data_IF_885988451373
#
_entry.id   IF_885988451373
#
_cell.length_a   1.000
_cell.length_b   1.000
_cell.length_c   1.000
_cell.angle_alpha   90.00
_cell.angle_beta   90.00
_cell.angle_gamma   90.00
#
_symmetry.space_group_name_H-M   'P 1'
#
loop_
_entity.id
_entity.type
_entity.pdbx_description
1 polymer ?
#
# COMPACT_ATOMS: atom_id res chain seq x y z
N UNK A 1 14.08 -34.48 -0.46
CA UNK A 1 12.55 -34.09 -0.92
C UNK A 1 12.55 -32.88 -0.14
N UNK A 2 12.21 -32.92 1.32
CA UNK A 2 11.02 -31.75 2.06
C UNK A 2 11.95 -30.11 2.58
N UNK A 3 13.65 -30.48 2.36
CA UNK A 3 14.22 -28.87 2.14
C UNK A 3 14.20 -28.32 0.94
N UNK A 4 13.65 -28.69 -0.41
CA UNK A 4 13.26 -27.95 -1.53
C UNK A 4 11.99 -27.29 -1.47
N UNK A 5 11.22 -28.31 -0.72
CA UNK A 5 9.71 -27.66 -1.05
C UNK A 5 9.67 -26.42 -0.22
N UNK A 6 10.38 -26.68 1.07
CA UNK A 6 10.20 -25.57 2.17
C UNK A 6 10.77 -24.21 1.29
N UNK A 7 11.71 -24.12 0.61
CA UNK A 7 12.93 -23.09 -0.07
C UNK A 7 11.75 -22.44 -1.07
N UNK A 8 11.06 -23.54 -1.84
CA UNK A 8 10.04 -22.81 -3.17
C UNK A 8 8.72 -21.86 -2.09
N UNK A 9 8.52 -22.47 -1.41
CA UNK A 9 7.09 -22.22 -0.44
C UNK A 9 7.73 -20.49 -0.01
N UNK A 10 8.72 -20.84 0.98
CA UNK A 10 9.17 -19.38 1.48
C UNK A 10 9.71 -18.33 -0.31
N UNK A 11 10.47 -18.48 -1.21
CA UNK A 11 10.47 -17.79 -2.20
C UNK A 11 9.32 -17.31 -3.05
N UNK A 12 8.04 -17.86 -2.81
CA UNK A 12 6.76 -17.59 -3.49
C UNK A 12 6.20 -16.62 -2.74
N UNK A 13 6.36 -16.82 -1.13
CA UNK A 13 5.69 -15.83 -0.11
C UNK A 13 6.39 -14.55 -0.53
N UNK A 14 7.96 -14.66 -0.41
CA UNK A 14 8.83 -13.05 -0.24
C UNK A 14 8.41 -12.69 -1.58
N UNK A 15 8.39 -13.37 -3.05
CA UNK A 15 7.57 -12.27 -4.07
C UNK A 15 6.93 -11.71 -3.76
N UNK A 16 5.86 -12.09 -2.76
CA UNK A 16 4.32 -11.15 -2.60
C UNK A 16 4.49 -10.36 -1.40
N UNK A 17 5.68 -10.72 -1.03
CA UNK A 17 5.69 -9.34 0.44
C UNK A 17 5.58 -8.02 -0.14
N UNK A 18 4.99 -6.78 0.50
CA UNK A 18 4.96 -5.78 0.28
C UNK A 18 6.58 -5.06 1.18
N UNK A 19 6.94 -3.91 0.44
CA UNK A 19 8.28 -3.10 1.14
C UNK A 19 8.10 -3.24 2.47
N UNK A 20 6.77 -2.85 3.17
CA UNK A 20 6.38 -2.83 4.54
C UNK A 20 6.44 -3.54 5.08
N UNK A 21 6.12 -4.88 4.74
CA UNK A 21 6.24 -5.91 5.21
C UNK A 21 7.81 -6.63 5.05
N UNK A 22 8.64 -6.29 4.25
CA UNK A 22 10.06 -6.76 4.12
C UNK A 22 10.78 -5.75 5.48
N UNK A 23 10.44 -4.90 5.51
CA UNK A 23 11.14 -3.60 6.01
C UNK A 23 10.75 -4.02 7.48
N UNK A 24 9.76 -4.27 8.21
CA UNK A 24 9.29 -4.78 9.24
C UNK A 24 9.68 -6.07 9.78
N UNK A 25 9.95 -7.02 9.19
CA UNK A 25 10.67 -8.00 9.25
C UNK A 25 12.16 -8.20 9.39
N UNK A 26 13.02 -7.16 8.56
CA UNK A 26 13.90 -7.18 8.79
C UNK A 26 14.57 -6.04 9.71
N UNK A 27 13.61 -5.78 10.14
CA UNK A 27 13.38 -4.28 11.78
C UNK A 27 14.20 -3.08 11.30
N UNK A 28 14.49 -3.07 9.49
CA UNK A 28 15.03 -2.15 8.69
C UNK A 28 14.28 -0.14 8.77
N UNK A 29 14.87 0.33 8.85
CA UNK A 29 14.67 1.70 8.22
C UNK A 29 14.11 2.20 7.12
N UNK A 30 12.95 2.26 6.74
CA UNK A 30 12.60 2.41 5.38
C UNK A 30 13.62 3.64 4.75
N UNK A 31 13.52 3.16 3.60
CA UNK A 31 14.67 4.38 2.80
C UNK A 31 14.65 5.93 3.25
N UNK A 32 13.22 6.26 2.94
CA UNK A 32 12.71 7.75 3.36
C UNK A 32 13.28 8.34 4.83
N UNK A 33 12.95 7.51 5.57
CA UNK A 33 13.43 7.37 7.27
C UNK A 33 15.20 7.53 7.44
N UNK A 34 15.73 6.53 6.44
CA UNK A 34 17.43 6.69 6.71
C UNK A 34 17.63 8.45 5.92
N UNK A 35 16.78 8.57 4.81
CA UNK A 35 17.26 9.87 4.23
C UNK A 35 16.92 11.08 5.04
N UNK A 36 15.95 10.89 5.76
CA UNK A 36 15.83 12.11 6.99
C UNK A 36 16.48 12.10 8.25
N UNK A 37 17.03 10.69 8.34
CA UNK A 37 18.20 10.87 9.42
C UNK A 37 19.93 11.43 8.65
N UNK A 38 20.08 11.03 7.87
CA UNK A 38 21.26 11.73 7.07
C UNK A 38 21.01 13.40 6.60
N UNK A 39 19.85 13.56 6.17
CA UNK A 39 19.60 15.34 6.24
C UNK A 39 19.95 15.76 7.57
N UNK A 40 19.17 15.21 8.44
CA UNK A 40 19.34 16.01 9.68
C UNK A 40 20.97 15.94 10.82
N UNK A 41 21.96 14.73 10.20
CA UNK A 41 23.04 14.70 10.80
C UNK A 41 23.84 15.56 10.04
N UNK A 42 23.70 15.96 8.86
CA UNK A 42 24.02 17.05 7.71
C UNK A 42 24.21 18.09 8.49
N UNK A 43 22.53 18.81 8.68
CA UNK A 43 22.26 20.00 9.76
C UNK A 43 23.01 20.10 10.68
N UNK A 44 23.40 19.03 11.53
CA UNK A 44 23.77 19.30 12.66
C UNK A 44 25.25 19.27 12.18
N UNK A 45 25.89 18.49 11.54
CA UNK A 45 27.34 18.53 11.21
C UNK A 45 27.55 20.62 10.45
N UNK A 46 26.75 20.98 10.11
CA UNK A 46 26.44 22.41 9.72
C UNK A 46 26.68 23.39 10.61
N UNK A 47 25.84 23.10 11.67
CA UNK A 47 25.70 24.66 12.50
C UNK A 47 26.76 23.66 13.55
N UNK A 48 27.89 23.36 13.71
CA UNK A 48 28.68 23.01 14.00
C UNK A 48 30.08 23.43 13.54
N UNK A 49 30.27 23.15 12.60
CA UNK A 49 31.91 23.45 11.57
C UNK A 49 31.41 23.75 10.06
N UNK A 50 30.11 24.16 9.25
CA UNK A 50 29.97 24.52 7.96
C UNK A 50 30.42 25.80 7.92
N UNK A 51 31.33 25.43 6.75
CA UNK A 51 31.80 27.31 6.13
C UNK A 51 30.76 27.73 5.60
N UNK A 52 30.57 29.08 5.43
CA UNK A 52 29.63 30.17 5.05
C UNK A 52 28.88 29.97 3.67
N UNK A 53 29.96 29.66 2.79
CA UNK A 53 29.62 29.52 1.23
C UNK A 53 28.62 27.94 1.41
N UNK A 54 28.90 27.21 2.75
CA UNK A 54 28.04 26.00 2.33
C UNK A 54 26.21 26.42 2.91
N UNK A 55 26.56 27.12 3.90
CA UNK A 55 24.90 28.05 4.21
C UNK A 55 24.45 28.68 3.03
N UNK A 56 25.17 29.31 2.63
CA UNK A 56 24.73 30.08 1.47
C UNK A 56 24.37 29.63 0.17
N UNK A 57 25.02 28.88 -0.10
CA UNK A 57 24.65 27.21 -0.83
C UNK A 57 22.83 26.65 -0.54
N UNK A 58 23.29 26.57 0.47
CA UNK A 58 21.66 25.49 1.28
C UNK A 58 20.48 26.57 1.13
N UNK A 59 20.40 27.96 1.48
CA UNK A 59 20.01 29.10 1.59
C UNK A 59 19.27 28.95 0.22
N UNK A 60 20.15 29.09 -1.11
CA UNK A 60 19.82 29.13 -2.52
C UNK A 60 18.96 28.23 -2.76
N UNK A 61 19.34 26.84 -2.32
CA UNK A 61 18.88 25.28 -2.62
C UNK A 61 17.80 25.22 -1.99
N UNK A 62 16.21 26.01 -2.28
CA UNK A 62 14.55 26.03 -2.02
C UNK A 62 14.17 24.36 -2.08
N UNK A 63 14.68 23.53 -2.94
CA UNK A 63 14.06 22.26 -2.49
C UNK A 63 14.62 21.27 -1.64
N UNK A 64 16.43 21.69 -0.94
CA UNK A 64 16.70 21.59 0.43
C UNK A 64 16.25 21.78 1.53
N UNK A 65 15.83 23.17 1.61
CA UNK A 65 15.37 24.02 2.72
C UNK A 65 14.32 23.03 2.83
N UNK A 66 13.42 23.10 2.12
CA UNK A 66 11.90 22.27 2.16
C UNK A 66 12.37 20.78 2.53
N UNK A 67 12.98 20.11 1.79
CA UNK A 67 13.43 18.44 2.47
C UNK A 67 14.24 18.42 4.01
N UNK A 68 14.89 19.77 4.29
CA UNK A 68 15.24 19.77 5.63
C UNK A 68 14.08 19.76 7.05
N UNK A 69 13.13 20.82 6.65
CA UNK A 69 11.39 20.86 7.06
C UNK A 69 10.82 19.76 7.52
N UNK A 70 10.96 18.77 5.93
CA UNK A 70 9.97 17.69 5.90
C UNK A 70 10.74 16.84 7.46
N UNK A 71 11.70 16.53 6.85
CA UNK A 71 12.68 15.62 7.83
C UNK A 71 12.63 15.93 9.53
N UNK A 72 12.44 17.38 9.50
CA UNK A 72 12.04 17.99 11.09
C UNK A 72 10.83 17.57 11.21
N UNK A 73 9.87 17.59 10.48
CA UNK A 73 8.63 17.58 10.86
C UNK A 73 8.62 15.55 11.39
N UNK A 74 9.25 14.99 10.17
CA UNK A 74 9.59 13.71 10.30
C UNK A 74 10.03 13.60 11.56
N UNK A 75 11.18 14.12 12.14
CA UNK A 75 11.71 14.05 13.69
C UNK A 75 10.51 14.20 14.63
N UNK A 76 9.94 15.80 14.93
CA UNK A 76 9.11 15.86 14.92
C UNK A 76 7.94 14.97 15.97
N UNK A 77 7.53 13.83 14.85
CA UNK A 77 6.12 13.13 14.76
C UNK A 77 6.27 12.36 15.54
N UNK A 78 8.05 11.55 15.67
CA UNK A 78 8.31 10.68 16.84
C UNK A 78 8.67 11.23 18.10
N UNK A 79 8.73 12.29 17.93
CA UNK A 79 9.28 12.98 19.47
C UNK A 79 8.24 13.93 20.16
N UNK A 80 7.31 14.23 19.42
CA UNK A 80 6.16 14.85 20.28
C UNK A 80 5.67 14.42 21.40
N UNK A 81 5.80 15.46 22.72
CA UNK A 81 5.30 14.93 23.61
C UNK A 81 6.75 14.67 24.95
N UNK A 82 7.49 13.95 24.19
CA UNK A 82 8.97 13.79 25.02
C UNK A 82 9.90 14.86 24.89
N UNK A 83 9.85 15.81 24.22
CA UNK A 83 10.85 16.62 23.85
C UNK A 83 9.76 17.92 23.64
N UNK A 84 10.66 19.35 24.37
CA UNK A 84 10.03 20.52 24.31
C UNK A 84 9.95 21.41 23.28
N UNK A 85 10.62 20.93 21.79
CA UNK A 85 11.04 21.59 20.74
C UNK A 85 10.20 21.75 19.58
N UNK A 86 9.87 22.73 19.18
CA UNK A 86 8.49 23.04 18.02
C UNK A 86 8.86 22.75 16.88
N UNK A 87 8.36 23.00 15.64
CA UNK A 87 8.76 22.93 14.77
C UNK A 87 10.00 23.90 13.85
N UNK A 88 10.97 23.21 13.09
CA UNK A 88 11.86 23.66 12.80
C UNK A 88 12.53 25.13 12.44
N UNK A 89 11.46 25.80 11.83
CA UNK A 89 11.14 26.98 10.96
C UNK A 89 10.62 27.73 11.50
N UNK A 90 9.84 27.84 13.40
CA UNK A 90 9.48 27.88 14.16
C UNK A 90 10.48 28.37 15.50
N UNK A 91 11.19 27.52 15.61
CA UNK A 91 12.10 27.13 17.26
C UNK A 91 13.19 27.24 16.83
N UNK A 92 14.36 27.49 15.46
CA UNK A 92 15.30 27.51 15.00
C UNK A 92 16.47 28.01 16.25
N UNK A 93 16.10 28.99 16.95
CA UNK A 93 16.95 29.16 18.50
C UNK A 93 17.65 27.79 19.13
N UNK A 94 16.33 27.40 19.50
CA UNK A 94 16.91 26.30 20.36
C UNK A 94 17.03 24.95 19.73
N UNK A 95 16.57 24.66 18.51
CA UNK A 95 17.22 23.46 17.54
C UNK A 95 19.15 24.08 17.59
N UNK A 96 19.21 24.97 17.32
CA UNK A 96 20.70 25.67 17.48
C UNK A 96 21.49 25.16 18.66
N UNK A 97 20.99 25.97 19.15
CA UNK A 97 21.42 25.79 20.71
C UNK A 97 21.72 23.85 20.93
N UNK A 98 20.90 23.01 20.77
CA UNK A 98 20.84 21.69 20.64
C UNK A 98 21.70 20.49 20.24
N UNK A 99 21.81 21.56 18.79
CA UNK A 99 22.84 20.92 17.52
C UNK A 99 24.14 21.49 18.25
N UNK A 100 24.66 22.75 18.95
CA UNK A 100 25.77 23.18 18.89
C UNK A 100 26.29 22.38 19.82
N UNK A 101 25.29 22.81 21.75
CA UNK A 101 25.92 22.30 22.76
C UNK A 101 25.71 20.69 23.20
N UNK A 102 24.73 19.98 22.30
CA UNK A 102 24.57 18.89 23.16
C UNK A 102 24.98 17.90 21.79
N UNK A 103 25.63 17.90 20.85
CA UNK A 103 25.58 17.16 19.80
C UNK A 103 25.31 15.38 20.40
N UNK A 104 25.76 15.01 21.19
CA UNK A 104 25.72 13.62 21.74
C UNK A 104 23.92 13.09 22.53
N UNK A 105 23.27 14.29 22.70
CA UNK A 105 21.71 14.29 22.60
C UNK A 105 21.13 14.27 21.34
N UNK A 106 21.61 15.06 20.28
CA UNK A 106 21.01 15.12 18.98
C UNK A 106 21.03 13.94 18.28
N UNK A 107 22.36 13.43 18.52
CA UNK A 107 22.26 11.77 18.08
C UNK A 107 21.34 11.10 18.54
N UNK A 108 21.19 10.95 20.31
CA UNK A 108 19.92 10.06 20.63
C UNK A 108 18.87 10.47 19.73
N UNK A 109 18.28 11.48 19.92
CA UNK A 109 17.14 11.86 19.46
C UNK A 109 16.93 11.13 17.95
N UNK A 110 17.79 11.86 17.18
CA UNK A 110 17.57 10.76 15.80
C UNK A 110 17.48 9.31 16.09
N UNK A 111 18.36 8.55 16.83
CA UNK A 111 17.84 7.14 16.92
C UNK A 111 17.00 6.99 18.10
N UNK A 112 16.04 7.47 18.79
CA UNK A 112 14.88 7.20 18.89
C UNK A 112 13.86 7.32 17.94
N UNK A 113 14.16 8.53 17.09
CA UNK A 113 12.81 8.90 16.04
C UNK A 113 13.09 7.44 15.15
N UNK A 114 14.22 6.84 15.10
CA UNK A 114 14.22 6.40 13.68
C UNK A 114 13.92 5.01 14.13
N UNK A 115 14.22 4.13 15.32
CA UNK A 115 13.24 3.19 16.59
C UNK A 115 11.99 3.44 16.24
N UNK A 116 11.60 4.57 16.97
CA UNK A 116 9.80 5.04 16.60
C UNK A 116 8.89 4.79 15.42
N UNK A 117 9.45 5.22 14.56
CA UNK A 117 9.35 5.09 12.79
C UNK A 117 9.44 3.39 12.82
N UNK A 118 10.29 2.79 12.41
CA UNK A 118 10.82 1.14 12.75
C UNK A 118 9.33 1.01 13.69
N UNK A 119 8.90 0.71 14.65
CA UNK A 119 7.88 0.60 15.08
C UNK A 119 6.26 0.56 14.55
N UNK A 120 6.26 1.96 14.21
CA UNK A 120 5.08 2.23 14.05
C UNK A 120 4.72 1.97 12.56
N UNK A 121 5.94 1.60 11.88
CA UNK A 121 5.59 0.81 10.47
C UNK A 121 5.52 -1.04 10.52
N UNK A 122 5.63 -1.46 11.40
CA UNK A 122 5.70 -2.68 12.33
C UNK A 122 4.41 -3.07 12.75
N UNK A 123 3.57 -1.68 13.05
CA UNK A 123 2.10 -1.73 13.16
C UNK A 123 1.35 -1.76 11.87
N UNK A 124 1.18 -1.32 11.20
CA UNK A 124 0.77 -1.02 9.76
C UNK A 124 1.00 -2.69 8.96
N UNK A 125 2.59 -3.31 9.35
CA UNK A 125 2.37 -4.44 8.44
C UNK A 125 2.10 -5.35 9.29
N UNK A 126 1.83 -5.62 10.31
CA UNK A 126 1.18 -6.50 11.34
C UNK A 126 -0.07 -6.04 10.74
N UNK A 127 -0.95 -5.38 10.29
CA UNK A 127 -2.17 -5.26 10.33
C UNK A 127 -2.26 -5.74 9.03
N UNK A 128 -1.29 -5.44 7.75
CA UNK A 128 -1.47 -5.89 6.75
C UNK A 128 -1.42 -7.44 6.37
N UNK A 129 -0.61 -7.79 6.86
CA UNK A 129 -0.36 -9.36 7.14
C UNK A 129 -1.45 -10.51 7.84
N UNK A 130 -1.97 -10.08 8.91
CA UNK A 130 -3.11 -10.16 9.18
C UNK A 130 -4.54 -10.12 7.98
N UNK A 131 -4.52 -9.13 7.32
CA UNK A 131 -5.52 -8.90 6.40
C UNK A 131 -5.39 -9.49 5.11
N UNK A 132 -4.08 -10.00 4.99
CA UNK A 132 -3.57 -10.89 3.71
C UNK A 132 -3.88 -12.44 4.22
N UNK A 133 -3.77 -12.54 5.37
CA UNK A 133 -3.89 -14.30 6.17
C UNK A 133 -5.44 -14.20 5.91
N UNK A 134 -6.40 -13.46 6.64
CA UNK A 134 -7.69 -13.50 6.80
C UNK A 134 -8.52 -13.61 6.03
N UNK A 135 -8.32 -12.86 4.24
CA UNK A 135 -9.11 -12.07 3.51
C UNK A 135 -8.36 -12.37 2.47
N UNK A 136 -8.93 -12.93 1.60
CA UNK A 136 -8.67 -12.50 -0.03
C UNK A 136 -8.32 -11.13 -0.41
N UNK A 137 -7.91 -10.48 -1.05
CA UNK A 137 -7.72 -9.28 -1.81
C UNK A 137 -9.33 -9.41 -2.07
N UNK A 138 -9.91 -8.04 -2.10
CA UNK A 138 -11.27 -7.67 -3.71
C UNK A 138 -10.16 -7.56 -4.70
N UNK A 139 -10.82 -8.25 -5.42
CA UNK A 139 -10.11 -8.18 -6.99
C UNK A 139 -10.73 -6.87 -7.28
N UNK A 140 -9.87 -5.44 -7.47
CA UNK A 140 -9.63 -4.91 -8.52
C UNK A 140 -10.39 -4.89 -9.54
N UNK A 141 -11.67 -5.93 -9.96
CA UNK A 141 -11.84 -5.84 -11.77
C UNK A 141 -11.51 -4.68 -12.14
N UNK A 142 -10.50 -4.11 -13.03
CA UNK A 142 -9.95 -3.10 -13.51
C UNK A 142 -11.33 -2.25 -14.16
N UNK A 143 -11.65 -1.38 -13.67
CA UNK A 143 -12.80 -0.61 -14.15
C UNK A 143 -12.81 -0.98 -15.67
N UNK A 144 -11.96 -0.67 -16.44
CA UNK A 144 -11.20 -0.94 -17.51
C UNK A 144 -11.69 -2.11 -18.31
N UNK A 145 -11.54 -3.55 -17.52
CA UNK A 145 -11.81 -4.78 -18.12
C UNK A 145 -13.10 -4.95 -18.01
N UNK A 146 -14.11 -4.51 -16.93
CA UNK A 146 -15.48 -4.58 -16.87
C UNK A 146 -16.10 -3.81 -17.97
N UNK A 147 -15.28 -2.43 -18.23
CA UNK A 147 -15.80 -1.91 -19.38
C UNK A 147 -15.26 -2.48 -20.80
N UNK A 148 -14.01 -3.21 -21.13
CA UNK A 148 -13.83 -3.98 -22.25
C UNK A 148 -15.00 -4.84 -22.31
N UNK A 149 -15.13 -5.88 -21.33
CA UNK A 149 -16.35 -6.93 -21.56
C UNK A 149 -17.71 -6.11 -22.07
N UNK A 150 -18.19 -5.08 -21.25
CA UNK A 150 -19.54 -4.35 -21.56
C UNK A 150 -19.27 -3.34 -23.30
N UNK A 151 -17.70 -3.49 -23.28
CA UNK A 151 -18.01 -2.62 -24.87
C UNK A 151 -17.70 -3.86 -25.97
N UNK A 152 -17.13 -5.12 -25.37
CA UNK A 152 -17.49 -6.15 -26.45
C UNK A 152 -18.60 -6.59 -26.47
N UNK A 153 -19.35 -6.62 -25.13
CA UNK A 153 -20.67 -7.20 -25.14
C UNK A 153 -21.72 -6.51 -26.30
N UNK A 154 -21.59 -4.92 -26.50
CA UNK A 154 -22.37 -3.82 -27.06
C UNK A 154 -21.96 -4.16 -28.87
N UNK A 155 -20.30 -4.52 -28.66
CA UNK A 155 -19.89 -4.18 -30.03
C UNK A 155 -20.18 -5.54 -30.72
N UNK A 156 -20.63 -6.98 -29.92
CA UNK A 156 -21.28 -8.24 -30.94
C UNK A 156 -22.84 -8.19 -30.87
N UNK A 157 -23.31 -6.97 -30.05
CA UNK A 157 -25.01 -6.82 -29.58
C UNK A 157 -25.01 -5.93 -31.19
N UNK A 158 -24.22 -4.82 -31.11
CA UNK A 158 -24.25 -3.97 -32.37
C UNK A 158 -23.58 -5.01 -33.83
N UNK A 159 -22.73 -5.65 -33.69
CA UNK A 159 -22.65 -6.89 -34.97
C UNK A 159 -23.61 -7.30 -35.18
N UNK A 160 -24.47 -8.46 -34.19
CA UNK A 160 -25.46 -8.81 -34.63
C UNK A 160 -26.96 -7.72 -34.63
N UNK A 161 -26.85 -6.82 -34.66
CA UNK A 161 -28.02 -5.91 -35.33
C UNK A 161 -27.45 -5.40 -36.53
N UNK A 162 -26.27 -5.33 -37.13
CA UNK A 162 -25.56 -5.01 -38.49
C UNK A 162 -25.48 -6.49 -39.56
N UNK A 163 -25.34 -7.37 -39.29
CA UNK A 163 -25.56 -8.67 -39.31
C UNK A 163 -26.82 -8.82 -40.08
N UNK A 164 -28.11 -8.26 -39.73
CA UNK A 164 -29.12 -8.79 -40.30
C UNK A 164 -29.70 -9.73 -40.12
N UNK A 165 -29.47 -10.45 -38.99
CA UNK A 165 -29.99 -11.45 -38.98
C UNK A 165 -31.93 -11.91 -38.98
N UNK A 166 -32.34 -11.79 -40.17
CA UNK A 166 -33.58 -11.97 -40.34
C UNK A 166 -34.76 -12.17 -39.83
N UNK A 167 -34.64 -11.66 -38.18
CA UNK A 167 -36.26 -12.32 -37.70
C UNK A 167 -37.20 -11.79 -38.44
N UNK A 168 -38.24 -12.63 -39.17
CA UNK A 168 -38.82 -12.19 -39.84
C UNK A 168 -40.06 -10.96 -38.55
N UNK A 169 -40.74 -9.71 -38.93
CA UNK A 169 -41.01 -8.67 -38.48
C UNK A 169 -42.70 -9.50 -38.09
N UNK A 170 -42.54 -9.84 -36.49
CA UNK A 170 -43.98 -9.70 -35.95
C UNK A 170 -43.75 -8.79 -35.18
N UNK A 171 -44.82 -7.77 -35.39
CA UNK A 171 -45.01 -6.51 -34.50
C UNK A 171 -45.18 -6.79 -32.96
N UNK A 172 -44.46 -6.70 -32.20
CA UNK A 172 -44.39 -6.87 -31.16
C UNK A 172 -43.57 -5.68 -30.32
N UNK A 173 -44.65 -4.92 -29.17
CA UNK A 173 -43.69 -3.75 -28.21
C UNK A 173 -42.71 -3.90 -27.86
N UNK A 174 -41.40 -4.79 -28.10
CA UNK A 174 -39.98 -4.61 -28.29
C UNK A 174 -39.61 -3.77 -28.65
N UNK A 175 -40.16 -2.98 -30.14
CA UNK A 175 -39.57 -2.65 -30.80
C UNK A 175 -39.95 -0.77 -30.81
N UNK A 176 -40.51 -0.39 -29.90
CA UNK A 176 -40.48 0.85 -28.90
C UNK A 176 -39.70 0.64 -27.92
N UNK A 177 -39.43 -0.46 -26.92
CA UNK A 177 -38.06 -0.22 -26.13
C UNK A 177 -36.88 -0.54 -26.97
N UNK A 178 -37.11 -0.79 -28.16
CA UNK A 178 -35.43 -0.68 -28.81
C UNK A 178 -34.50 0.92 -29.07
N UNK A 179 -36.04 1.57 -29.57
CA UNK A 179 -35.96 2.87 -30.19
C UNK A 179 -35.71 4.05 -28.69
N UNK A 180 -36.77 3.42 -27.52
CA UNK A 180 -35.68 4.21 -26.36
C UNK A 180 -34.24 3.71 -25.81
N UNK A 181 -34.24 2.85 -26.35
CA UNK A 181 -32.61 2.34 -25.64
C UNK A 181 -31.36 2.49 -26.42
N UNK A 182 -31.97 2.89 -27.79
CA UNK A 182 -30.74 3.69 -28.82
C UNK A 182 -30.89 5.12 -28.68
N UNK A 183 -31.75 5.89 -27.93
CA UNK A 183 -31.29 7.06 -27.66
C UNK A 183 -30.89 7.80 -26.14
N UNK A 184 -31.38 6.41 -25.40
CA UNK A 184 -30.33 6.51 -24.24
C UNK A 184 -28.95 6.62 -24.08
N UNK A 185 -28.49 5.29 -25.11
CA UNK A 185 -27.32 4.35 -25.28
C UNK A 185 -26.23 5.71 -25.91
N UNK A 186 -26.80 6.64 -27.04
CA UNK A 186 -26.50 7.41 -27.36
C UNK A 186 -25.59 8.54 -26.77
N UNK A 187 -26.97 9.00 -25.43
CA UNK A 187 -26.79 9.82 -24.71
C UNK A 187 -25.23 9.74 -24.10
N UNK A 188 -25.59 8.09 -23.41
CA UNK A 188 -24.62 7.12 -22.62
C UNK A 188 -23.14 7.57 -23.17
N UNK A 189 -22.87 7.17 -24.40
CA UNK A 189 -21.68 7.37 -25.06
C UNK A 189 -20.99 8.45 -25.67
N UNK A 190 -22.01 9.85 -25.93
CA UNK A 190 -21.22 10.97 -25.98
C UNK A 190 -21.08 11.75 -24.44
N UNK A 191 -21.85 11.16 -23.45
CA UNK A 191 -20.88 11.79 -22.21
C UNK A 191 -19.92 11.42 -21.41
N UNK A 192 -19.94 9.69 -21.59
CA UNK A 192 -18.75 8.81 -21.68
C UNK A 192 -17.51 8.95 -22.07
N UNK A 193 -17.82 9.76 -23.49
CA UNK A 193 -16.48 9.77 -24.57
C UNK A 193 -15.46 11.38 -23.79
N UNK A 194 -16.54 12.43 -23.69
CA UNK A 194 -16.49 13.81 -22.34
C UNK A 194 -15.80 13.48 -21.39
N UNK A 195 -16.15 12.61 -20.71
CA UNK A 195 -15.60 12.37 -19.56
C UNK A 195 -13.88 11.42 -19.85
N UNK A 196 -14.26 10.62 -20.68
CA UNK A 196 -12.76 9.61 -21.07
C UNK A 196 -11.82 10.88 -21.50
N UNK A 197 -11.94 11.97 -22.25
CA UNK A 197 -11.22 13.37 -22.52
C UNK A 197 -10.73 14.41 -21.71
N UNK A 198 -11.65 14.02 -20.55
CA UNK A 198 -11.52 15.58 -20.01
C UNK A 198 -11.68 17.12 -20.63
N UNK A 199 -12.59 16.83 -21.32
CA UNK A 199 -12.85 18.00 -21.78
C UNK A 199 -13.46 19.03 -21.31
N UNK A 200 -13.71 20.05 -20.61
CA UNK A 200 -14.81 20.91 -19.97
C UNK A 200 -16.28 20.78 -21.11
N UNK A 201 -17.70 21.23 -20.53
CA UNK A 201 -18.97 20.48 -20.99
C UNK A 201 -19.32 22.15 -22.15
N UNK A 202 -18.28 22.47 -22.02
CA UNK A 202 -18.66 23.85 -23.17
C UNK A 202 -18.43 23.25 -24.87
N UNK A 203 -17.53 22.50 -25.00
CA UNK A 203 -17.14 21.92 -25.95
C UNK A 203 -18.06 21.98 -27.47
N UNK A 204 -18.65 22.93 -27.88
CA UNK A 204 -19.77 22.50 -29.50
C UNK A 204 -18.89 22.16 -30.48
N UNK A 205 -18.54 21.53 -31.20
CA UNK A 205 -18.75 20.56 -32.30
C UNK A 205 -19.05 21.44 -33.63
N UNK A 206 -18.58 22.65 -34.20
CA UNK A 206 -18.87 23.48 -35.26
C UNK A 206 -17.89 22.67 -36.16
N UNK A 207 -18.58 22.09 -37.28
CA UNK A 207 -17.98 21.61 -38.35
C UNK A 207 -18.02 22.41 -39.17
N UNK A 208 -17.00 23.21 -39.92
CA UNK A 208 -16.65 24.03 -40.94
C UNK A 208 -15.32 23.60 -41.57
N UNK A 209 -15.52 23.28 -42.84
CA UNK A 209 -14.38 23.20 -43.80
C UNK A 209 -14.15 25.14 -43.61
N UNK A 210 -12.36 24.96 -43.42
CA UNK A 210 -11.35 25.83 -43.84
C UNK A 210 -9.90 25.35 -44.52
N UNK A 211 -9.59 25.61 -45.43
CA UNK A 211 -7.90 24.85 -45.20
C UNK A 211 -7.22 26.59 -44.69
N UNK A 212 -6.01 26.52 -44.85
CA UNK A 212 -4.73 27.19 -44.25
C UNK A 212 -4.91 28.09 -42.97
N UNK A 213 -3.70 27.01 -42.27
CA UNK A 213 -3.34 27.62 -41.41
C UNK A 213 -2.49 26.14 -40.80
N UNK A 214 -0.92 26.11 -40.51
CA UNK A 214 -0.14 25.47 -40.22
C UNK A 214 -0.07 24.23 -38.94
N UNK A 215 -0.15 23.13 -38.93
CA UNK A 215 0.27 22.40 -38.05
C UNK A 215 0.48 22.26 -36.57
N UNK A 216 -0.09 22.39 -35.55
CA UNK A 216 0.70 22.52 -33.82
C UNK A 216 2.25 21.70 -34.01
N UNK A 217 3.24 22.45 -33.31
CA UNK A 217 4.50 22.53 -33.83
C UNK A 217 4.64 21.70 -31.81
N UNK A 218 3.75 21.08 -31.48
CA UNK A 218 4.14 20.50 -30.12
C UNK A 218 4.23 19.10 -30.38
N UNK A 219 3.69 18.30 -31.29
CA UNK A 219 4.21 17.09 -31.68
C UNK A 219 5.37 16.38 -32.50
N UNK A 220 5.95 17.44 -32.57
CA UNK A 220 7.28 16.86 -33.64
C UNK A 220 8.47 16.70 -32.50
N UNK A 221 8.51 16.78 -31.45
CA UNK A 221 10.35 17.24 -30.70
C UNK A 221 10.15 16.17 -30.19
N UNK A 222 9.18 14.99 -29.91
CA UNK A 222 9.01 13.82 -29.02
C UNK A 222 9.68 12.60 -29.98
N UNK A 223 9.88 12.75 -31.26
CA UNK A 223 10.00 11.89 -32.05
C UNK A 223 11.86 11.73 -32.50
N UNK A 224 12.14 12.86 -32.19
CA UNK A 224 14.12 13.36 -32.33
C UNK A 224 14.43 12.47 -31.12
N UNK A 225 14.78 11.53 -31.60
CA UNK A 225 15.50 10.62 -31.02
C UNK A 225 16.35 9.86 -29.38
N UNK A 226 16.03 8.97 -29.29
CA UNK A 226 16.49 7.87 -28.88
C UNK A 226 17.71 7.09 -29.96
N UNK A 227 18.45 8.18 -30.48
CA UNK A 227 19.79 7.56 -30.83
C UNK A 227 20.93 7.26 -30.21
N UNK A 228 21.42 5.99 -30.31
CA UNK A 228 22.73 5.86 -29.49
C UNK A 228 23.76 6.85 -29.09
N UNK A 229 24.31 6.96 -27.99
CA UNK A 229 25.16 7.67 -28.01
C UNK A 229 26.86 7.49 -28.31
N UNK A 230 27.14 7.52 -29.90
CA UNK A 230 28.66 7.27 -29.98
C UNK A 230 29.83 7.37 -29.31
N UNK A 231 29.92 8.54 -28.20
CA UNK A 231 30.84 8.54 -27.04
C UNK A 231 30.51 7.38 -26.15
N UNK A 232 29.49 7.20 -26.02
CA UNK A 232 29.43 5.78 -24.75
C UNK A 232 29.46 4.50 -25.49
N UNK A 233 29.08 4.76 -27.03
CA UNK A 233 29.38 3.10 -27.78
C UNK A 233 30.90 2.83 -27.68
N UNK A 234 31.60 3.85 -28.20
CA UNK A 234 33.00 3.92 -28.47
C UNK A 234 34.10 3.65 -26.89
N UNK A 235 33.30 4.10 -25.87
CA UNK A 235 33.96 3.88 -24.43
C UNK A 235 33.78 2.16 -24.15
N UNK A 236 32.58 1.98 -24.52
CA UNK A 236 32.50 0.58 -24.05
C UNK A 236 32.70 -0.57 -24.98
N UNK A 237 32.80 -0.25 -26.00
CA UNK A 237 33.59 -1.11 -27.30
C UNK A 237 35.45 -1.16 -26.80
N UNK A 238 36.01 -0.07 -25.94
CA UNK A 238 37.15 -0.20 -26.03
C UNK A 238 37.36 -0.84 -24.20
N UNK A 239 35.91 -1.21 -23.34
CA UNK A 239 36.12 -1.53 -22.13
C UNK A 239 36.49 -2.85 -22.31
N UNK A 240 37.22 -3.03 -20.92
CA UNK A 240 37.62 -4.64 -20.88
C UNK A 240 36.71 -5.38 -19.06
N UNK A 241 35.57 -5.08 -19.45
CA UNK A 241 34.93 -5.00 -17.52
C UNK A 241 35.47 -6.27 -17.33
N UNK A 242 35.88 -6.53 -15.90
CA UNK A 242 36.23 -7.16 -15.42
C UNK A 242 34.86 -7.30 -14.20
N UNK A 243 33.91 -6.44 -14.10
CA UNK A 243 33.01 -6.57 -12.88
C UNK A 243 31.27 -5.77 -13.51
N UNK A 244 30.51 -6.39 -13.53
CA UNK A 244 29.18 -4.91 -13.92
C UNK A 244 28.95 -3.59 -13.49
N UNK A 245 29.84 -3.26 -12.03
CA UNK A 245 30.24 -2.04 -11.94
C UNK A 245 31.37 -1.20 -12.78
N UNK A 246 32.15 -1.69 -13.90
CA UNK A 246 33.07 -1.38 -14.31
C UNK A 246 32.22 -0.56 -15.85
N UNK A 247 31.18 -1.20 -16.21
CA UNK A 247 29.78 -0.94 -17.18
C UNK A 247 29.15 0.34 -16.82
N UNK A 248 28.77 0.12 -15.42
CA UNK A 248 27.71 1.24 -15.16
C UNK A 248 28.65 2.30 -14.80
N UNK A 249 30.23 2.20 -14.25
CA UNK A 249 30.40 3.57 -14.00
C UNK A 249 30.96 4.21 -15.45
N UNK A 250 30.89 3.23 -16.54
CA UNK A 250 31.66 3.54 -17.76
C UNK A 250 30.55 4.65 -18.32
N UNK A 251 28.92 4.19 -18.52
CA UNK A 251 27.93 4.79 -18.76
C UNK A 251 27.25 5.79 -17.78
N UNK A 252 28.36 5.92 -16.66
CA UNK A 252 27.79 7.43 -15.62
C UNK A 252 28.07 8.59 -16.26
N UNK A 253 29.49 7.90 -16.35
CA UNK A 253 30.06 9.07 -16.65
C UNK A 253 29.76 9.95 -17.74
N UNK A 254 29.06 9.65 -18.67
CA UNK A 254 28.33 10.90 -20.00
C UNK A 254 27.41 11.34 -19.30
N UNK A 255 27.04 12.54 -19.38
CA UNK A 255 25.95 13.23 -19.12
C UNK A 255 25.09 13.18 -20.97
N UNK A 256 24.30 12.42 -20.62
CA UNK A 256 23.26 12.07 -22.05
C UNK A 256 21.75 11.78 -20.71
N UNK A 257 20.47 11.92 -21.57
CA UNK A 257 19.20 11.40 -21.79
C UNK A 257 19.37 10.14 -20.50
N UNK A 258 18.94 9.87 -19.92
CA UNK A 258 18.88 7.70 -19.76
C UNK A 258 17.73 7.54 -20.34
N UNK A 259 16.78 7.39 -21.69
CA UNK A 259 16.79 6.99 -22.40
C UNK A 259 17.80 6.13 -23.79
N UNK A 260 18.80 7.64 -23.86
CA UNK A 260 19.26 7.22 -24.75
C UNK A 260 20.36 6.74 -24.16
N UNK A 261 21.08 6.56 -23.01
CA UNK A 261 21.77 5.50 -22.11
C UNK A 261 21.86 3.78 -22.35
N UNK A 262 20.07 3.92 -21.99
CA UNK A 262 19.54 2.65 -21.91
C UNK A 262 20.01 2.15 -23.76
N UNK A 263 19.44 2.85 -24.38
CA UNK A 263 19.40 2.59 -26.10
C UNK A 263 20.89 2.09 -26.44
N UNK A 264 21.68 3.08 -26.13
CA UNK A 264 23.30 2.73 -26.33
C UNK A 264 23.69 1.39 -25.23
N UNK A 265 23.16 1.03 -24.80
CA UNK A 265 23.82 -0.65 -23.72
C UNK A 265 22.98 -1.39 -24.45
N UNK A 266 22.21 -1.03 -24.63
CA UNK A 266 21.30 -2.31 -25.79
C UNK A 266 21.78 -2.61 -27.07
N UNK A 267 22.02 -1.34 -27.83
CA UNK A 267 22.94 -1.69 -29.12
C UNK A 267 24.47 -2.47 -28.81
N UNK A 268 25.02 -1.83 -27.74
CA UNK A 268 26.06 -2.68 -27.84
C UNK A 268 26.19 -4.03 -27.47
N UNK A 269 25.29 -3.98 -26.42
CA UNK A 269 24.64 -5.35 -25.62
C UNK A 269 24.81 -6.30 -26.91
N UNK A 270 24.35 -6.12 -28.00
CA UNK A 270 23.96 -7.16 -29.12
C UNK A 270 25.35 -6.94 -30.44
N UNK A 271 25.79 -6.21 -29.76
CA UNK A 271 27.03 -6.53 -30.72
C UNK A 271 28.63 -7.35 -29.93
N UNK A 272 28.27 -7.38 -28.21
CA UNK A 272 29.12 -8.49 -27.70
C UNK A 272 28.81 -9.71 -27.71
N UNK A 273 30.07 -10.47 -28.50
CA UNK A 273 30.25 -12.20 -28.16
C UNK A 273 30.15 -12.44 -27.03
N UNK A 274 30.74 -12.26 -25.98
CA UNK A 274 30.83 -12.88 -25.06
C UNK A 274 29.91 -13.27 -23.81
N UNK A 275 29.11 -13.85 -23.22
CA UNK A 275 28.45 -14.12 -22.56
C UNK A 275 28.33 -13.43 -21.49
N UNK A 276 29.55 -13.57 -20.46
CA UNK A 276 29.73 -13.09 -19.21
C UNK A 276 29.70 -11.45 -19.20
N UNK A 277 30.33 -10.64 -20.53
CA UNK A 277 30.13 -9.18 -20.76
C UNK A 277 28.45 -8.66 -20.84
N UNK A 278 27.73 -10.01 -21.84
CA UNK A 278 26.77 -9.09 -21.66
C UNK A 278 25.50 -9.59 -20.50
N UNK A 279 26.04 -10.75 -19.60
CA UNK A 279 25.26 -10.53 -18.78
C UNK A 279 25.19 -9.60 -17.74
N UNK A 280 26.45 -8.80 -17.67
CA UNK A 280 27.03 -7.80 -16.63
C UNK A 280 26.24 -6.61 -17.42
N UNK A 281 26.18 -6.27 -18.18
CA UNK A 281 25.45 -5.28 -19.10
C UNK A 281 23.81 -5.21 -19.15
N UNK A 282 23.35 -6.69 -19.13
CA UNK A 282 21.82 -6.91 -18.85
C UNK A 282 21.87 -6.17 -17.69
N UNK A 283 22.63 -6.78 -16.29
CA UNK A 283 22.68 -6.66 -14.83
C UNK A 283 22.62 -4.49 -14.97
N UNK A 284 23.47 -4.14 -15.57
CA UNK A 284 23.21 -2.50 -15.89
C UNK A 284 22.13 -2.04 -16.05
N UNK A 285 21.76 -2.62 -17.11
CA UNK A 285 20.43 -2.08 -17.70
C UNK A 285 19.10 -2.33 -16.75
N UNK A 286 18.97 -3.41 -16.03
CA UNK A 286 18.48 -3.59 -14.72
C UNK A 286 18.56 -1.85 -13.66
N UNK A 287 19.83 -1.68 -13.52
CA UNK A 287 19.74 -0.88 -12.31
C UNK A 287 19.72 0.65 -13.33
N UNK A 288 19.89 0.86 -14.02
CA UNK A 288 19.67 2.08 -14.98
C UNK A 288 18.15 2.35 -15.54
N UNK A 289 17.14 1.32 -14.77
CA UNK A 289 15.77 1.48 -15.01
C UNK A 289 15.11 3.02 -14.39
N UNK A 290 14.37 3.96 -14.90
CA UNK A 290 13.87 5.22 -14.48
C UNK A 290 13.88 5.25 -12.96
N UNK A 291 13.22 4.22 -12.35
CA UNK A 291 12.79 3.74 -10.78
C UNK A 291 13.31 3.38 -10.32
N UNK A 292 15.13 3.21 -10.61
CA UNK A 292 15.91 3.21 -9.39
C UNK A 292 16.60 4.34 -9.34
N UNK A 293 17.07 5.13 -10.32
CA UNK A 293 17.66 6.39 -10.36
C UNK A 293 16.99 7.47 -10.30
N UNK A 294 15.57 7.53 -10.17
CA UNK A 294 15.19 8.85 -10.12
C UNK A 294 14.05 8.98 -9.27
N UNK A 295 13.83 9.81 -8.80
CA UNK A 295 13.14 10.07 -7.59
C UNK A 295 11.64 10.32 -8.24
N UNK A 296 11.51 10.86 -9.31
CA UNK A 296 9.98 10.81 -10.29
C UNK A 296 10.40 10.66 -11.62
N UNK A 297 9.31 10.34 -12.69
CA UNK A 297 9.47 10.15 -13.87
C UNK A 297 8.65 11.20 -14.61
N UNK A 298 9.34 12.34 -15.38
CA UNK A 298 8.43 13.46 -15.35
C UNK A 298 7.59 12.64 -17.10
N UNK A 299 6.50 13.12 -16.32
CA UNK A 299 5.19 12.58 -17.87
C UNK A 299 4.79 11.28 -17.34
N UNK A 300 5.43 10.47 -16.25
CA UNK A 300 4.36 9.09 -15.67
C UNK A 300 3.43 10.04 -14.43
N UNK A 301 2.48 10.37 -13.99
CA UNK A 301 1.42 10.53 -13.14
C UNK A 301 2.50 9.93 -11.68
N UNK A 302 2.66 11.25 -11.08
CA UNK A 302 3.26 10.80 -9.65
C UNK A 302 2.45 9.94 -8.81
N UNK A 303 2.42 8.16 -9.42
CA UNK A 303 1.28 6.94 -8.72
C UNK A 303 1.10 8.02 -7.43
N UNK A 304 0.16 8.45 -7.03
CA UNK A 304 0.55 8.89 -5.52
C UNK A 304 0.18 7.68 -4.54
N UNK A 305 1.32 8.29 -3.64
CA UNK A 305 2.31 6.86 -3.03
C UNK A 305 0.92 6.80 -2.12
N UNK A 306 -0.36 6.80 -2.19
CA UNK A 306 -1.38 6.40 -1.74
C UNK A 306 -1.37 4.70 -1.96
N UNK A 307 -0.37 3.97 -1.71
CA UNK A 307 -0.58 2.44 -1.36
C UNK A 307 -1.25 2.27 -1.92
N UNK A 308 -2.19 0.94 -2.57
CA UNK A 308 -3.22 0.30 -2.75
C UNK A 308 -3.21 0.33 -1.73
N UNK A 309 -4.67 0.75 -0.75
CA UNK A 309 -5.11 0.23 0.65
C UNK A 309 -5.86 -1.11 -0.30
N UNK A 310 -5.04 -1.72 0.63
CA UNK A 310 -5.49 -3.27 1.06
C UNK A 310 -7.17 -3.81 1.25
N UNK A 311 -8.22 -3.53 0.17
CA UNK A 311 -9.44 -3.82 0.15
C UNK A 311 -9.76 -5.27 0.58
N UNK A 312 -9.89 -5.80 1.58
CA UNK A 312 -10.38 -7.75 2.09
C UNK A 312 -11.64 -7.79 1.46
N UNK A 313 -11.80 -8.59 0.41
CA UNK A 313 -13.04 -9.00 0.10
C UNK A 313 -13.90 -9.99 1.64
N UNK A 314 -15.02 -9.45 2.07
CA UNK A 314 -15.21 -9.76 2.98
C UNK A 314 -16.17 -11.12 3.01
N UNK A 315 -16.54 -11.52 3.72
CA UNK A 315 -17.33 -12.88 3.26
C UNK A 315 -18.47 -13.57 4.94
N UNK A 316 -19.51 -12.76 4.98
CA UNK A 316 -20.11 -13.19 6.36
C UNK A 316 -20.04 -14.68 6.63
N UNK A 317 -19.66 -15.12 7.76
CA UNK A 317 -19.56 -16.06 8.76
C UNK A 317 -20.77 -16.44 9.08
N UNK A 318 -21.97 -17.45 8.08
CA UNK A 318 -23.15 -17.92 8.65
C UNK A 318 -23.01 -19.01 9.58
N UNK A 319 -24.19 -19.06 10.62
CA UNK A 319 -24.04 -19.87 11.68
C UNK A 319 -24.33 -21.64 11.13
N UNK A 320 -23.53 -22.36 11.77
CA UNK A 320 -24.08 -23.81 11.45
C UNK A 320 -24.33 -24.27 12.64
N UNK A 321 -25.22 -25.53 12.49
CA UNK A 321 -26.16 -26.06 13.81
C UNK A 321 -24.82 -26.17 14.50
N UNK A 322 -25.47 -26.24 15.53
CA UNK A 322 -24.67 -25.76 17.36
C UNK A 322 -24.76 -27.24 17.55
N UNK A 323 -23.34 -27.57 17.89
CA UNK A 323 -23.34 -29.03 18.98
C UNK A 323 -23.60 -28.56 20.07
N UNK A 324 -24.08 -29.10 20.84
CA UNK A 324 -24.47 -29.24 22.29
C UNK A 324 -23.48 -29.80 23.33
N UNK A 325 -23.13 -30.98 22.55
CA UNK A 325 -22.21 -31.67 23.41
C UNK A 325 -20.52 -31.03 23.52
N UNK A 326 -20.37 -29.84 22.55
CA UNK A 326 -19.28 -29.00 23.03
C UNK A 326 -19.62 -28.00 24.21
N UNK A 327 -18.43 -27.50 25.03
CA UNK A 327 -18.53 -26.36 25.61
C UNK A 327 -18.42 -25.02 24.70
N UNK A 328 -18.55 -24.29 25.42
CA UNK A 328 -18.31 -22.74 25.68
C UNK A 328 -16.81 -22.08 25.72
N UNK A 329 -16.02 -22.15 25.20
CA UNK A 329 -14.72 -21.38 25.10
C UNK A 329 -14.74 -19.81 25.49
N UNK A 330 -14.14 -19.74 26.73
CA UNK A 330 -13.76 -17.97 26.57
C UNK A 330 -12.65 -17.12 27.22
N UNK A 331 -12.20 -16.19 26.69
CA UNK A 331 -11.16 -15.32 27.52
C UNK A 331 -11.61 -14.39 28.35
N UNK A 332 -11.06 -14.00 29.00
CA UNK A 332 -11.65 -12.55 30.17
C UNK A 332 -13.02 -13.27 30.38
N UNK A 333 -14.28 -12.66 30.25
CA UNK A 333 -15.36 -13.14 30.52
C UNK A 333 -16.50 -12.82 29.43
N UNK A 334 -17.40 -13.80 30.04
CA UNK A 334 -18.68 -14.37 29.30
C UNK A 334 -19.65 -13.30 29.13
N UNK A 335 -20.02 -12.82 27.73
CA UNK A 335 -21.61 -11.92 27.37
C UNK A 335 -22.20 -12.59 27.87
N UNK A 336 -23.23 -12.35 28.59
CA UNK A 336 -24.39 -13.08 29.03
C UNK A 336 -25.62 -12.97 28.06
N UNK A 337 -25.56 -11.93 27.54
CA UNK A 337 -26.20 -11.26 26.19
C UNK A 337 -26.02 -12.14 24.65
N UNK A 338 -24.69 -12.44 24.88
CA UNK A 338 -24.65 -13.07 23.55
C UNK A 338 -24.61 -14.86 23.72
N UNK A 339 -24.52 -15.20 24.89
CA UNK A 339 -25.00 -16.25 25.25
C UNK A 339 -26.53 -16.72 25.52
N UNK A 340 -27.38 -16.04 25.08
CA UNK A 340 -28.69 -15.77 25.18
C UNK A 340 -29.44 -15.65 23.95
N UNK A 341 -28.40 -15.07 22.64
CA UNK A 341 -28.47 -15.19 21.54
C UNK A 341 -28.59 -16.56 21.08
N UNK A 342 -27.19 -16.92 21.56
CA UNK A 342 -27.22 -18.26 20.62
C UNK A 342 -27.36 -19.55 21.24
N UNK A 343 -28.32 -19.13 22.67
CA UNK A 343 -28.73 -20.40 23.48
C UNK A 343 -27.44 -21.43 24.21
N UNK A 344 -26.69 -20.84 24.15
CA UNK A 344 -25.35 -21.53 24.74
C UNK A 344 -25.35 -21.45 26.04
N UNK A 345 -26.77 -21.27 27.03
CA UNK A 345 -26.55 -20.95 28.63
C UNK A 345 -26.31 -22.43 29.27
N UNK A 346 -27.09 -23.59 28.44
CA UNK A 346 -27.02 -24.38 29.04
C UNK A 346 -25.47 -25.28 28.83
N UNK A 347 -24.88 -24.45 27.98
CA UNK A 347 -22.98 -25.49 27.41
C UNK A 347 -22.28 -25.32 28.69
N UNK A 348 -21.33 -26.13 29.20
CA UNK A 348 -20.21 -25.50 30.03
C UNK A 348 -19.48 -25.32 29.46
N UNK A 349 -18.92 -23.99 30.25
CA UNK A 349 -18.04 -22.87 30.02
C UNK A 349 -17.11 -22.81 30.48
N UNK A 350 -15.56 -23.15 29.70
CA UNK A 350 -14.31 -23.81 29.59
C UNK A 350 -13.51 -22.07 29.78
N UNK A 351 -12.99 -21.86 30.38
CA UNK A 351 -12.30 -20.80 30.21
C UNK A 351 -10.75 -20.75 29.95
N UNK A 352 -10.47 -20.45 29.08
CA UNK A 352 -8.90 -20.78 28.17
C UNK A 352 -8.15 -19.37 28.49
N UNK A 353 -7.03 -19.29 28.13
CA UNK A 353 -5.55 -18.50 28.35
C UNK A 353 -5.67 -17.62 26.46
N UNK A 354 -5.34 -16.69 26.38
CA UNK A 354 -5.12 -15.97 25.52
C UNK A 354 -4.37 -16.25 24.50
N UNK A 355 -3.42 -16.94 25.02
CA UNK A 355 -1.94 -17.57 24.65
C UNK A 355 -2.86 -18.79 24.09
N UNK A 356 -3.39 -19.84 24.69
CA UNK A 356 -3.98 -20.99 24.07
C UNK A 356 -4.98 -21.06 22.90
N UNK A 357 -5.41 -19.84 23.05
CA UNK A 357 -6.47 -19.47 21.50
C UNK A 357 -5.47 -19.11 20.48
N UNK A 358 -4.27 -18.37 20.74
CA UNK A 358 -3.60 -17.92 19.49
C UNK A 358 -2.73 -19.22 19.46
N UNK A 359 -2.75 -20.32 19.88
CA UNK A 359 -1.81 -21.42 20.30
C UNK A 359 -2.90 -22.50 19.39
N UNK A 360 -4.25 -22.24 19.08
CA UNK A 360 -4.89 -23.35 18.95
C UNK A 360 -4.90 -24.51 19.65
N UNK A 361 -4.61 -24.43 21.22
CA UNK A 361 -5.04 -25.16 22.33
C UNK A 361 -5.83 -25.12 22.93
N UNK A 362 -6.76 -25.45 22.44
CA UNK A 362 -8.34 -25.26 22.84
C UNK A 362 -9.25 -26.20 22.56
N UNK A 363 -10.40 -26.89 23.37
CA UNK A 363 -11.28 -28.21 22.48
C UNK A 363 -12.06 -27.83 21.24
N UNK A 364 -12.54 -28.44 20.79
CA UNK A 364 -13.83 -27.86 19.75
C UNK A 364 -14.69 -27.19 20.64
N UNK A 365 -15.32 -26.78 20.47
CA UNK A 365 -16.38 -25.57 21.27
C UNK A 365 -17.82 -25.37 20.00
N UNK A 366 -18.90 -24.89 20.77
CA UNK A 366 -19.68 -24.65 20.54
C UNK A 366 -20.06 -23.17 20.28
N UNK A 367 -19.08 -22.53 21.07
CA UNK A 367 -18.79 -21.15 20.74
C UNK A 367 -17.98 -20.34 21.22
N UNK A 368 -17.17 -19.28 20.90
CA UNK A 368 -16.16 -18.66 21.38
C UNK A 368 -16.10 -17.31 22.23
N UNK A 369 -16.10 -16.43 23.48
CA UNK A 369 -16.32 -15.40 23.75
C UNK A 369 -14.53 -14.86 24.54
N UNK A 370 -14.05 -14.09 23.60
CA UNK A 370 -13.09 -13.47 23.44
C UNK A 370 -13.18 -12.34 24.34
N UNK A 371 -13.04 -11.69 25.42
CA UNK A 371 -12.35 -10.30 25.89
C UNK A 371 -10.60 -9.76 25.52
N UNK A 372 -10.68 -9.49 24.83
CA UNK A 372 -9.45 -9.05 24.97
C UNK A 372 -8.50 -7.84 25.61
N UNK A 373 -7.35 -8.18 26.47
CA UNK A 373 -6.70 -7.61 27.72
C UNK A 373 -6.49 -6.34 27.37
N UNK A 374 -6.91 -5.15 28.35
CA UNK A 374 -6.54 -4.05 28.27
C UNK A 374 -5.78 -3.33 27.46
N UNK A 375 -5.50 -1.82 27.05
CA UNK A 375 -4.55 -1.66 26.57
C UNK A 375 -3.00 -0.96 27.20
N UNK A 376 -2.16 -1.54 26.80
CA UNK A 376 -1.02 -0.71 28.15
C UNK A 376 -0.76 0.76 28.01
N UNK A 377 -1.49 1.67 26.91
CA UNK A 377 -1.91 3.10 27.22
C UNK A 377 -2.57 3.35 26.50
N UNK A 378 -3.21 4.53 26.57
CA UNK A 378 -4.52 5.04 25.43
C UNK A 378 -3.54 5.50 24.09
N UNK A 379 -4.56 5.21 23.10
CA UNK A 379 -4.50 5.71 21.71
C UNK A 379 -5.38 6.39 20.89
N UNK A 380 -5.28 7.47 20.56
CA UNK A 380 -6.41 7.49 19.36
C UNK A 380 -6.01 7.17 18.42
N UNK A 381 -5.43 6.40 17.40
CA UNK A 381 -4.91 5.94 16.67
C UNK A 381 -4.44 4.75 16.56
N UNK A 382 -4.63 3.76 16.09
CA UNK A 382 -3.83 2.30 16.28
C UNK A 382 -2.45 2.30 15.19
N UNK A 383 -3.19 2.43 13.75
CA UNK A 383 -1.80 1.81 13.01
C UNK A 383 -1.12 3.08 12.55
N UNK A 384 -1.40 4.75 13.36
CA UNK A 384 -1.10 5.93 13.07
C UNK A 384 -0.90 6.57 14.31
N UNK A 385 0.07 5.73 15.46
CA UNK A 385 0.07 6.19 16.28
C UNK A 385 0.54 7.56 16.83
N UNK A 386 0.02 8.60 17.48
CA UNK A 386 0.81 9.75 18.07
C UNK A 386 2.26 9.14 18.75
N UNK A 387 2.99 10.55 18.62
CA UNK A 387 4.17 10.34 19.68
C UNK A 387 4.18 9.99 20.99
N UNK A 388 4.95 9.09 21.25
CA UNK A 388 4.62 8.25 22.69
C UNK A 388 6.06 7.49 22.55
N UNK A 389 6.42 7.44 24.23
CA UNK A 389 7.52 6.73 24.71
C UNK A 389 7.78 5.51 23.97
N UNK A 390 8.94 5.21 23.11
CA UNK A 390 9.57 3.90 22.75
C UNK A 390 9.10 2.95 23.41
N UNK A 391 8.92 2.48 24.38
CA UNK A 391 8.74 1.32 25.52
C UNK A 391 6.79 1.22 25.51
N UNK A 392 6.49 2.29 25.28
CA UNK A 392 4.60 2.22 25.06
C UNK A 392 4.24 1.66 23.19
N UNK A 393 5.18 2.66 22.72
CA UNK A 393 4.84 2.02 21.22
C UNK A 393 5.26 0.44 21.34
N UNK A 394 6.11 0.03 21.37
CA UNK A 394 6.79 -1.51 22.22
C UNK A 394 5.79 -2.21 22.44
N UNK A 395 5.18 -1.72 23.53
CA UNK A 395 3.84 -2.67 24.12
C UNK A 395 2.56 -2.62 23.60
N UNK A 396 2.53 -1.66 22.60
CA UNK A 396 1.02 -1.56 21.77
C UNK A 396 1.65 -2.58 20.66
N UNK A 397 2.76 -2.73 19.95
CA UNK A 397 3.15 -3.90 18.95
C UNK A 397 2.61 -4.72 19.33
N UNK A 398 3.45 -5.35 20.55
CA UNK A 398 3.46 -6.61 21.04
C UNK A 398 1.37 -6.79 21.59
N UNK A 399 1.17 -6.26 21.98
CA UNK A 399 -0.99 -6.06 22.50
C UNK A 399 -1.17 -6.51 20.97
N UNK A 400 -1.10 -5.67 19.85
CA UNK A 400 -1.47 -5.58 18.84
C UNK A 400 -1.44 -7.19 18.21
N UNK A 401 -0.35 -7.57 18.04
CA UNK A 401 -0.29 -8.57 17.81
C UNK A 401 -0.58 -10.03 17.90
N UNK A 402 -0.99 -10.39 19.15
CA UNK A 402 -1.73 -10.70 19.71
C UNK A 402 -3.13 -10.91 19.40
N UNK A 403 -3.43 -9.60 19.69
CA UNK A 403 -4.76 -9.58 19.45
C UNK A 403 -5.28 -10.05 18.15
N UNK A 404 -4.52 -9.74 17.09
CA UNK A 404 -4.58 -10.04 16.06
C UNK A 404 -4.47 -11.42 15.33
N UNK A 405 -3.58 -12.15 15.98
CA UNK A 405 -3.67 -13.64 15.99
C UNK A 405 -4.87 -14.20 16.62
N UNK A 406 -5.03 -13.91 18.20
CA UNK A 406 -6.78 -14.33 18.45
C UNK A 406 -7.56 -14.09 17.87
N UNK A 407 -7.50 -13.24 17.16
CA UNK A 407 -8.64 -12.72 16.04
C UNK A 407 -8.89 -13.54 14.81
N UNK A 408 -7.68 -13.65 14.11
CA UNK A 408 -7.88 -14.87 13.25
C UNK A 408 -7.87 -15.98 13.44
N UNK A 409 -7.57 -16.39 14.61
CA UNK A 409 -8.06 -18.24 15.13
C UNK A 409 -10.07 -17.88 15.07
N UNK A 410 -9.98 -17.01 16.13
CA UNK A 410 -11.78 -16.85 16.34
C UNK A 410 -12.32 -16.75 15.18
N UNK A 411 -11.88 -15.80 13.62
CA UNK A 411 -12.99 -15.36 12.49
C UNK A 411 -12.59 -17.00 11.99
N UNK A 412 -11.71 -18.10 12.06
CA UNK A 412 -11.74 -18.63 11.12
C UNK A 412 -12.94 -20.04 11.68
N UNK A 413 -13.37 -19.81 13.04
CA UNK A 413 -13.99 -20.66 13.74
C UNK A 413 -15.16 -20.23 13.40
N UNK A 414 -15.34 -19.16 13.60
CA UNK A 414 -17.14 -17.92 12.58
C UNK A 414 -17.07 -18.73 11.44
N UNK A 415 -15.86 -18.74 10.50
CA UNK A 415 -16.22 -19.14 8.89
C UNK A 415 -16.43 -20.69 8.93
N UNK A 416 -16.19 -21.15 9.85
CA UNK A 416 -16.85 -22.82 10.06
C UNK A 416 -18.08 -23.22 10.87
N UNK A 417 -18.80 -22.24 11.04
CA UNK A 417 -19.56 -21.79 11.12
C UNK A 417 -20.30 -21.76 12.81
N UNK A 418 -19.08 -21.90 13.49
CA UNK A 418 -19.33 -21.66 15.02
C UNK A 418 -19.53 -20.03 15.65
N UNK A 419 -20.41 -20.06 16.40
CA UNK A 419 -20.59 -18.41 16.89
C UNK A 419 -19.57 -18.00 17.95
N UNK A 420 -19.59 -16.58 17.38
CA UNK A 420 -17.72 -16.01 18.38
C UNK A 420 -18.22 -14.32 18.15
N UNK A 421 -17.80 -13.96 19.54
CA UNK A 421 -17.68 -12.65 20.19
C UNK A 421 -16.40 -12.85 20.30
N UNK A 422 -16.18 -10.72 19.92
CA UNK A 422 -14.75 -10.48 20.09
C UNK A 422 -14.59 -9.15 20.42
N UNK A 423 -14.72 -9.03 21.74
CA UNK A 423 -14.39 -7.58 22.14
C UNK A 423 -13.24 -7.13 22.61
N UNK A 424 -13.22 -5.80 22.25
CA UNK A 424 -11.91 -4.92 21.83
C UNK A 424 -12.17 -3.75 22.93
N UNK A 425 -11.12 -3.82 24.12
CA UNK A 425 -11.44 -2.31 24.98
C UNK A 425 -11.20 -1.23 24.60
N UNK A 426 -11.44 -0.91 23.49
CA UNK A 426 -11.01 0.03 22.63
C UNK A 426 -12.66 0.88 21.58
N UNK A 427 -12.17 1.58 21.03
CA UNK A 427 -13.37 2.41 20.24
C UNK A 427 -12.96 1.98 18.87
N UNK A 428 -13.97 2.22 18.05
CA UNK A 428 -13.92 1.44 16.70
C UNK A 428 -13.67 2.60 15.61
N UNK A 429 -13.10 3.76 16.54
CA UNK A 429 -12.30 5.27 15.91
C UNK A 429 -11.03 4.64 15.50
N UNK A 430 -10.53 4.11 16.75
CA UNK A 430 -9.22 4.22 16.81
C UNK A 430 -8.53 2.27 16.36
N UNK A 431 -9.36 1.70 15.80
CA UNK A 431 -9.00 0.57 15.25
C UNK A 431 -9.52 1.06 13.69
N UNK A 432 -9.50 1.98 13.06
CA UNK A 432 -9.53 2.23 11.66
C UNK A 432 -7.99 1.73 11.04
N UNK A 433 -8.35 0.68 10.03
CA UNK A 433 -9.59 0.25 8.99
C UNK A 433 -10.16 -0.57 9.47
N UNK A 434 -9.11 -1.80 10.67
CA UNK A 434 -9.89 -2.60 10.77
C UNK A 434 -11.07 -3.01 11.39
N UNK A 435 -11.88 -1.99 12.17
CA UNK A 435 -13.03 -2.03 13.09
C UNK A 435 -14.21 -2.02 12.03
N UNK A 436 -13.80 -1.16 10.70
CA UNK A 436 -14.63 -0.73 9.62
C UNK A 436 -15.07 -2.35 8.76
N UNK A 437 -13.44 -3.19 8.52
CA UNK A 437 -14.07 -4.34 8.07
C UNK A 437 -14.58 -5.52 8.95
N UNK A 438 -14.57 -5.78 10.40
CA UNK A 438 -15.24 -6.14 11.45
C UNK A 438 -16.96 -6.21 11.54
N UNK A 439 -16.72 -4.63 11.65
CA UNK A 439 -18.14 -4.20 11.78
C UNK A 439 -19.14 -4.74 9.92
N UNK A 440 -18.25 -4.66 9.01
CA UNK A 440 -19.24 -4.77 7.78
C UNK A 440 -19.53 -6.60 8.16
N UNK A 441 -18.35 -7.37 8.29
CA UNK A 441 -18.50 -8.86 8.95
C UNK A 441 -19.65 -9.04 9.67
N UNK A 442 -19.56 -8.49 10.39
CA UNK A 442 -20.87 -8.61 11.35
C UNK A 442 -22.39 -8.18 11.10
N UNK A 443 -22.56 -7.18 10.50
CA UNK A 443 -23.83 -6.39 10.07
C UNK A 443 -24.26 -6.92 8.78
N UNK A 444 -23.44 -7.64 7.59
CA UNK A 444 -24.27 -8.08 6.17
C UNK A 444 -24.54 -9.46 6.21
N UNK A 445 -26.15 -9.13 6.50
CA UNK A 445 -26.90 -9.75 6.25
C UNK A 445 -28.32 -9.66 7.30
N UNK A 446 -29.17 -8.10 7.06
CA UNK A 446 -30.41 -7.97 6.66
C UNK A 446 -31.37 -9.06 6.50
N UNK A 447 -31.23 -9.89 4.91
CA UNK A 447 -31.89 -10.35 3.94
C UNK A 447 -31.19 -12.24 4.28
N UNK A 448 -30.43 -12.54 4.83
CA UNK A 448 -30.43 -14.11 5.15
C UNK A 448 -30.95 -14.68 6.44
N UNK A 449 -31.79 -15.98 6.14
CA UNK A 449 -32.27 -16.88 6.54
C UNK A 449 -31.56 -17.15 7.94
N UNK A 450 -29.89 -16.99 7.97
CA UNK A 450 -29.34 -17.26 9.18
C UNK A 450 -28.54 -15.81 9.35
N UNK A 451 -28.32 -16.21 10.66
CA UNK A 451 -27.63 -14.60 11.26
C UNK A 451 -26.06 -15.02 10.86
N UNK A 452 -25.17 -13.69 10.91
CA UNK A 452 -24.17 -14.09 10.85
C UNK A 452 -23.29 -14.52 12.62
N UNK A 453 -22.69 -15.46 12.59
CA UNK A 453 -22.12 -15.59 13.43
C UNK A 453 -21.03 -15.20 14.26
N UNK A 454 -20.43 -14.05 13.52
CA UNK A 454 -19.79 -13.53 14.43
C UNK A 454 -19.77 -12.14 14.35
N UNK A 455 -19.51 -11.69 15.85
CA UNK A 455 -19.97 -10.56 16.53
C UNK A 455 -18.53 -9.78 17.32
N UNK A 456 -18.52 -8.64 17.33
CA UNK A 456 -17.58 -7.84 17.60
C UNK A 456 -18.33 -6.67 18.57
N UNK A 457 -17.43 -6.45 19.17
CA UNK A 457 -17.88 -5.25 20.15
C UNK A 457 -16.77 -4.82 20.77
N UNK A 458 -16.98 -3.08 20.78
CA UNK A 458 -16.06 -2.24 21.04
C UNK A 458 -16.67 -1.74 22.65
N UNK A 459 -15.54 -1.29 23.61
CA UNK A 459 -16.19 -1.44 24.70
C UNK A 459 -15.52 0.12 25.33
N UNK A 460 -14.77 1.14 24.45
CA UNK A 460 -14.29 2.28 25.47
C UNK A 460 -15.10 3.89 25.41
#
# INVERSE_FOLDING_TARGET
MMRVEVKAVLEQDLMKMKTAQILAWTGLPAPRALLHVERLRFLGQLVRSGPAAAWALIGWYGPYVSALEDAGCWLLSALRGTCPLGPLSESWPAWQELLRDRPGHWKGLLKRAEAWHVQAQGLQASLDTFARTAWSPAVDVPLGDLMRTASMGIIVALTFLRLGVGAKPVASPLQTLLGYAGTWIRRLLVDSFSLLLGLPHSFRLITRRDTRRSPPFVMRLVLFMSLPSMNVLAALAALKPSTDMDVYETVVRFISPLPVLRDTLRVWLSEVSDSAIAEMGENVLLVLHPEHICSAVAGKPQESNDQHVFLPLLRTPLAGPTDHSLPVVWVGHICPRWVQTWQLGALPPVPCGLEDVIAGAFPQAAGFCIALPSLPSPVSAFFRPDAMPLKCLRALCAWLDRALKALLVVLRQAQSGVPALVRFPISAESLQPLSGWLLSLAELDAGSLRPSCFTVEFTS
#
